data_IF_783569945439
#
_entry.id   IF_783569945439
#
_cell.length_a   1.000
_cell.length_b   1.000
_cell.length_c   1.000
_cell.angle_alpha   90.00
_cell.angle_beta   90.00
_cell.angle_gamma   90.00
#
_symmetry.space_group_name_H-M   'P 1'
#
loop_
_entity.id
_entity.type
_entity.pdbx_description
1 polymer ?
#
# COMPACT_ATOMS: atom_id res chain seq x y z
N UNK A 1 34.00 -45.80 -15.11
CA UNK A 1 33.48 -44.55 -15.40
C UNK A 1 32.89 -43.97 -14.09
N UNK A 2 33.79 -44.42 -13.10
CA UNK A 2 32.83 -44.62 -11.71
C UNK A 2 33.08 -43.30 -10.50
N UNK A 3 33.91 -42.32 -11.07
CA UNK A 3 34.42 -40.65 -10.61
C UNK A 3 33.75 -39.38 -10.26
N UNK A 4 32.50 -39.58 -11.14
CA UNK A 4 31.58 -38.37 -11.61
C UNK A 4 30.38 -38.28 -10.23
N UNK A 5 30.00 -39.71 -10.27
CA UNK A 5 29.06 -39.53 -8.87
C UNK A 5 29.19 -38.74 -7.32
N UNK A 6 30.34 -38.51 -6.97
CA UNK A 6 30.33 -38.13 -6.00
C UNK A 6 30.72 -36.60 -5.38
N UNK A 7 30.96 -35.91 -6.47
CA UNK A 7 31.52 -34.56 -6.76
C UNK A 7 29.91 -34.15 -6.67
N UNK A 8 28.78 -34.52 -6.96
CA UNK A 8 27.49 -33.54 -7.03
C UNK A 8 26.46 -33.80 -5.86
N UNK A 9 27.12 -34.75 -4.66
CA UNK A 9 26.28 -34.84 -3.26
C UNK A 9 26.70 -33.73 -1.88
N UNK A 10 28.15 -33.09 -2.58
CA UNK A 10 28.56 -32.52 -1.03
C UNK A 10 28.37 -30.60 -1.79
N UNK A 11 27.88 -30.33 -2.70
CA UNK A 11 27.03 -29.22 -3.06
C UNK A 11 25.76 -28.98 -2.80
N UNK A 12 25.10 -29.62 -2.40
CA UNK A 12 23.34 -29.89 -2.45
C UNK A 12 23.50 -29.80 -0.46
N UNK A 13 24.23 -29.97 0.14
CA UNK A 13 23.84 -30.58 1.28
C UNK A 13 24.05 -28.89 2.17
N UNK A 14 25.44 -28.07 1.42
CA UNK A 14 25.55 -26.60 1.83
C UNK A 14 24.43 -25.70 1.41
N UNK A 15 23.93 -26.20 -0.10
CA UNK A 15 22.90 -25.10 0.09
C UNK A 15 21.57 -25.39 0.81
N UNK A 16 21.12 -26.54 1.35
CA UNK A 16 20.08 -26.99 1.97
C UNK A 16 20.44 -26.46 3.39
N UNK A 17 21.08 -26.48 4.06
CA UNK A 17 21.92 -25.80 5.23
C UNK A 17 21.96 -24.35 5.36
N UNK A 18 22.15 -23.88 4.33
CA UNK A 18 21.92 -22.38 4.49
C UNK A 18 20.78 -21.60 3.92
N UNK A 19 20.01 -22.69 3.29
CA UNK A 19 18.30 -21.83 3.44
C UNK A 19 17.70 -22.10 4.66
N UNK A 20 17.82 -23.49 5.27
CA UNK A 20 17.52 -23.79 6.63
C UNK A 20 17.73 -22.56 7.57
N UNK A 21 19.36 -22.12 7.96
CA UNK A 21 19.50 -21.14 8.56
C UNK A 21 18.65 -19.85 8.21
N UNK A 22 18.84 -19.62 6.47
CA UNK A 22 18.33 -18.25 6.65
C UNK A 22 16.67 -18.47 7.17
N UNK A 23 15.93 -19.39 6.73
CA UNK A 23 14.37 -19.78 7.43
C UNK A 23 14.58 -19.41 8.87
N UNK A 24 15.24 -20.12 9.73
CA UNK A 24 14.95 -20.18 10.78
C UNK A 24 15.63 -18.70 11.45
N UNK A 25 16.57 -17.95 10.55
CA UNK A 25 16.66 -16.66 11.18
C UNK A 25 15.31 -15.36 10.76
N UNK A 26 14.70 -15.90 9.38
CA UNK A 26 13.66 -14.98 9.18
C UNK A 26 12.33 -15.57 10.32
N UNK A 27 12.28 -17.10 10.93
CA UNK A 27 11.13 -16.58 11.62
C UNK A 27 11.76 -16.31 13.10
N UNK A 28 12.99 -16.22 13.10
CA UNK A 28 13.01 -15.80 14.56
C UNK A 28 12.83 -14.06 14.56
N UNK A 29 12.82 -13.69 13.73
CA UNK A 29 12.13 -12.04 13.44
C UNK A 29 11.19 -11.74 14.09
N UNK A 30 10.00 -12.83 13.05
CA UNK A 30 9.19 -12.97 12.93
C UNK A 30 8.24 -13.38 14.81
N UNK A 31 8.81 -13.65 15.71
CA UNK A 31 8.47 -14.33 17.20
C UNK A 31 8.74 -12.99 18.05
N UNK A 32 9.33 -11.84 17.74
CA UNK A 32 9.33 -10.55 18.61
C UNK A 32 8.54 -9.31 18.31
N UNK A 33 7.70 -9.88 17.44
CA UNK A 33 6.62 -8.66 17.29
C UNK A 33 5.21 -9.08 18.01
N UNK A 34 5.14 -10.56 18.77
CA UNK A 34 4.33 -10.79 19.55
C UNK A 34 3.69 -10.55 20.92
N UNK A 35 4.16 -9.25 21.32
CA UNK A 35 4.32 -9.07 22.61
C UNK A 35 3.64 -7.38 22.37
N UNK A 36 2.95 -6.62 22.12
CA UNK A 36 2.17 -5.65 23.21
C UNK A 36 0.88 -5.17 22.31
N UNK A 37 0.03 -6.20 22.40
CA UNK A 37 -1.70 -6.60 22.12
C UNK A 37 -2.12 -6.01 24.02
N UNK A 38 -2.77 -4.91 24.08
CA UNK A 38 -3.82 -5.18 25.39
C UNK A 38 -4.15 -3.63 26.11
N UNK A 39 -4.49 -2.67 26.37
CA UNK A 39 -6.02 -2.71 26.65
C UNK A 39 -6.08 -1.24 26.43
N UNK A 40 -7.78 -0.41 26.00
CA UNK A 40 -8.82 -1.24 25.98
C UNK A 40 -10.27 -0.55 24.82
N UNK A 41 -10.92 -1.82 24.55
CA UNK A 41 -12.47 -1.75 24.62
C UNK A 41 -12.64 -1.52 22.48
N UNK A 42 -12.90 -2.08 22.03
CA UNK A 42 -14.40 -2.14 21.21
C UNK A 42 -14.17 -0.92 20.12
N UNK A 43 -13.80 -1.60 18.79
CA UNK A 43 -14.07 -1.45 17.44
C UNK A 43 -14.20 -3.10 16.81
N UNK A 44 -15.09 -3.36 16.62
CA UNK A 44 -15.32 -5.08 16.14
C UNK A 44 -13.69 -5.04 14.84
N UNK A 45 -13.42 -6.31 14.91
CA UNK A 45 -12.84 -7.20 13.60
C UNK A 45 -14.04 -6.90 12.92
N UNK A 46 -13.91 -5.49 12.46
CA UNK A 46 -14.24 -5.81 10.29
C UNK A 46 -13.21 -7.04 10.23
N UNK A 47 -13.42 -7.81 9.49
CA UNK A 47 -12.51 -7.99 8.15
C UNK A 47 -12.04 -7.05 7.87
N UNK A 48 -10.36 -7.13 7.15
CA UNK A 48 -10.23 -5.98 6.44
C UNK A 48 -10.52 -6.76 5.12
N UNK A 49 -12.24 -6.66 4.76
CA UNK A 49 -12.44 -6.47 3.56
C UNK A 49 -11.29 -4.99 2.93
N UNK A 50 -10.43 -5.98 1.91
CA UNK A 50 -9.04 -5.66 1.26
C UNK A 50 -10.36 -5.33 0.02
N UNK A 51 -10.58 -3.80 0.12
CA UNK A 51 -11.30 -3.13 -0.96
C UNK A 51 -10.68 -3.28 -2.25
N UNK A 52 -11.32 -4.01 -3.15
CA UNK A 52 -10.68 -4.28 -4.16
C UNK A 52 -10.36 -3.30 -4.94
N UNK A 53 -9.40 -2.62 -5.12
CA UNK A 53 -8.62 -1.70 -5.95
C UNK A 53 -9.83 -1.41 -7.32
N UNK A 54 -9.37 -2.61 -7.70
CA UNK A 54 -10.10 -3.27 -9.09
C UNK A 54 -11.45 -4.03 -9.14
N UNK A 55 -12.27 -2.73 -8.30
CA UNK A 55 -14.15 -3.11 -8.89
C UNK A 55 -14.06 -2.68 -9.32
N UNK A 56 -15.16 -3.27 -10.48
CA UNK A 56 -15.81 -2.93 -11.46
C UNK A 56 -14.92 -2.15 -12.48
N UNK A 57 -13.49 -2.60 -12.52
CA UNK A 57 -12.71 -3.23 -13.84
C UNK A 57 -13.34 -4.33 -15.01
N UNK A 58 -13.59 -5.77 -14.71
CA UNK A 58 -13.80 -6.63 -15.08
C UNK A 58 -15.08 -6.51 -16.29
N UNK A 59 -15.74 -4.97 -16.25
CA UNK A 59 -16.56 -5.06 -17.42
C UNK A 59 -15.93 -3.99 -18.48
N UNK A 60 -14.86 -3.44 -18.35
CA UNK A 60 -13.83 -2.95 -19.15
C UNK A 60 -12.21 -3.22 -19.53
N UNK A 61 -12.12 -4.49 -18.53
CA UNK A 61 -10.80 -5.14 -19.09
C UNK A 61 -10.74 -6.47 -19.44
N UNK A 62 -9.85 -6.97 -19.77
CA UNK A 62 -9.56 -8.43 -20.41
C UNK A 62 -9.14 -9.33 -19.12
N UNK A 63 -9.65 -10.76 -18.96
CA UNK A 63 -9.17 -11.63 -17.68
C UNK A 63 -7.39 -11.06 -17.45
N UNK A 64 -6.70 -11.12 -18.63
CA UNK A 64 -5.00 -11.05 -18.51
C UNK A 64 -4.80 -9.69 -18.63
N UNK A 65 -5.17 -8.51 -18.44
CA UNK A 65 -5.15 -7.15 -17.86
C UNK A 65 -5.49 -7.25 -16.59
N UNK A 66 -6.65 -7.68 -15.99
CA UNK A 66 -6.89 -7.77 -14.19
C UNK A 66 -5.74 -8.69 -13.89
N UNK A 67 -5.41 -10.13 -14.23
CA UNK A 67 -4.32 -10.42 -13.64
C UNK A 67 -3.09 -9.31 -14.08
N UNK A 68 -3.05 -8.73 -14.70
CA UNK A 68 -1.17 -8.03 -14.86
C UNK A 68 -1.27 -6.90 -14.24
N UNK A 69 -3.05 -6.49 -13.83
CA UNK A 69 -2.74 -5.35 -12.65
C UNK A 69 -2.71 -5.97 -11.33
N UNK A 70 -3.00 -7.24 -11.07
CA UNK A 70 -3.81 -7.91 -9.71
C UNK A 70 -1.54 -7.91 -9.54
N UNK A 71 -0.95 -8.14 -10.31
CA UNK A 71 0.83 -8.83 -9.66
C UNK A 71 1.15 -6.94 -9.88
N UNK A 72 0.79 -6.25 -10.34
CA UNK A 72 1.32 -5.12 -10.23
C UNK A 72 0.87 -4.12 -9.08
N UNK A 73 0.16 -4.48 -8.74
CA UNK A 73 -0.20 -4.12 -7.38
C UNK A 73 0.46 -4.79 -6.27
N UNK A 74 0.53 -6.13 -6.51
CA UNK A 74 1.26 -6.87 -5.15
C UNK A 74 2.58 -6.30 -5.50
N UNK A 75 3.33 -6.08 -6.71
CA UNK A 75 4.41 -5.02 -6.68
C UNK A 75 5.18 -4.12 -5.86
N UNK A 76 3.47 -2.80 -6.29
CA UNK A 76 3.92 -1.92 -5.59
C UNK A 76 3.28 -2.02 -3.75
N UNK A 77 2.77 -2.44 -3.50
CA UNK A 77 2.42 -2.91 -2.34
C UNK A 77 3.80 -3.79 -1.32
N UNK A 78 4.37 -4.35 -1.78
CA UNK A 78 5.78 -5.08 -1.96
C UNK A 78 7.08 -3.78 -1.46
N UNK A 79 6.57 -3.06 -2.30
CA UNK A 79 7.72 -1.84 -2.64
C UNK A 79 7.60 -0.57 -1.62
N UNK A 80 6.29 -0.24 -1.12
CA UNK A 80 5.60 0.15 0.19
C UNK A 80 6.03 -0.42 1.51
N UNK A 81 5.96 -1.80 1.84
CA UNK A 81 6.40 -2.50 2.62
C UNK A 81 7.87 -2.17 2.81
N UNK A 82 8.25 -2.50 1.96
CA UNK A 82 9.87 -2.22 1.82
C UNK A 82 10.56 -0.91 2.68
N UNK A 83 10.04 -0.15 1.76
CA UNK A 83 9.96 1.18 2.03
C UNK A 83 9.97 1.55 3.81
N UNK A 84 8.47 1.15 4.25
CA UNK A 84 8.45 0.86 5.44
C UNK A 84 8.85 0.76 6.55
N UNK A 85 9.53 -0.69 6.18
CA UNK A 85 10.68 -1.43 7.21
C UNK A 85 11.72 -0.84 6.95
N UNK A 86 12.11 -0.03 6.17
CA UNK A 86 13.55 1.34 5.93
C UNK A 86 13.22 2.04 7.43
N UNK A 87 11.89 2.65 7.58
CA UNK A 87 12.08 3.57 8.67
C UNK A 87 12.24 3.17 10.15
N UNK A 88 13.33 3.97 10.43
CA UNK A 88 14.23 3.93 12.11
C UNK A 88 13.01 4.77 12.96
N UNK A 89 13.38 3.88 14.26
CA UNK A 89 12.35 4.40 15.28
C UNK A 89 12.26 6.06 15.27
N UNK A 90 12.97 6.96 15.37
CA UNK A 90 13.24 8.59 15.02
C UNK A 90 12.12 8.87 13.91
N UNK A 91 12.32 7.99 12.63
CA UNK A 91 11.06 8.70 11.95
C UNK A 91 9.71 8.06 12.30
N UNK A 92 9.60 6.75 12.81
CA UNK A 92 8.18 5.90 13.49
C UNK A 92 7.68 7.31 14.36
N UNK A 93 8.54 7.83 15.28
CA UNK A 93 7.95 8.84 16.40
C UNK A 93 7.88 10.13 15.72
N UNK A 94 7.93 10.56 14.62
CA UNK A 94 7.84 11.93 13.69
C UNK A 94 6.14 11.55 13.36
N UNK A 95 5.93 9.97 12.73
CA UNK A 95 4.51 9.75 12.52
C UNK A 95 3.80 9.48 13.57
N UNK A 96 3.92 9.04 14.67
CA UNK A 96 3.25 8.72 16.15
C UNK A 96 3.03 10.21 16.40
N UNK A 97 3.63 11.40 16.03
CA UNK A 97 3.75 13.27 17.46
C UNK A 97 2.31 13.26 16.72
N UNK A 98 1.57 13.27 17.80
CA UNK A 98 0.03 14.35 18.25
C UNK A 98 0.31 15.79 18.02
N UNK A 99 1.76 16.23 18.41
CA UNK A 99 1.43 18.33 17.90
C UNK A 99 1.82 18.77 16.74
N UNK A 100 2.30 17.45 15.80
CA UNK A 100 2.08 17.84 14.68
C UNK A 100 0.86 17.72 13.66
N UNK A 101 1.00 18.53 13.12
CA UNK A 101 -0.41 18.27 11.96
C UNK A 101 0.17 17.68 11.04
N UNK A 102 -0.86 16.96 10.30
CA UNK A 102 -0.28 16.25 9.18
C UNK A 102 0.31 16.23 7.83
N UNK A 103 0.62 17.78 7.67
CA UNK A 103 1.40 18.47 6.81
C UNK A 103 2.90 18.35 7.50
N UNK A 104 2.55 18.82 8.65
CA UNK A 104 4.22 19.38 9.44
C UNK A 104 4.96 17.75 9.11
N UNK A 105 4.01 17.12 9.84
CA UNK A 105 4.60 15.47 10.39
C UNK A 105 5.32 14.98 8.54
N UNK A 106 4.53 15.34 7.59
CA UNK A 106 4.92 14.67 6.29
C UNK A 106 6.26 15.29 5.91
N UNK A 107 6.78 16.47 6.05
CA UNK A 107 7.74 17.52 6.24
C UNK A 107 8.50 17.34 7.19
N UNK A 108 8.63 16.83 8.22
CA UNK A 108 9.35 16.04 9.02
C UNK A 108 9.93 14.68 8.85
N UNK A 109 9.29 13.99 8.46
CA UNK A 109 9.23 12.68 7.88
C UNK A 109 10.21 12.88 6.66
N UNK A 110 10.20 13.52 5.63
CA UNK A 110 10.67 13.83 4.35
C UNK A 110 12.32 14.14 4.87
N UNK A 111 12.10 15.18 5.54
CA UNK A 111 13.67 15.94 6.07
C UNK A 111 14.60 14.84 6.86
N UNK A 112 13.97 13.64 7.35
CA UNK A 112 14.58 12.81 7.96
C UNK A 112 15.22 11.87 7.24
N UNK A 113 14.63 11.70 6.27
CA UNK A 113 15.08 10.13 5.25
C UNK A 113 16.56 10.50 4.99
N UNK A 114 17.41 9.35 5.46
CA UNK A 114 18.34 9.51 4.55
C UNK A 114 18.68 9.27 3.26
N UNK A 115 20.20 8.84 2.73
CA UNK A 115 20.22 8.48 0.67
C UNK A 115 19.64 7.51 0.42
N UNK A 116 19.77 6.30 1.20
CA UNK A 116 19.36 4.74 0.80
C UNK A 116 17.78 5.09 0.40
N UNK A 117 17.23 5.78 1.71
CA UNK A 117 15.49 5.75 1.37
C UNK A 117 15.11 6.77 0.12
N UNK A 118 15.76 8.01 0.15
CA UNK A 118 15.92 8.67 -1.22
C UNK A 118 16.00 7.97 -2.54
N UNK A 119 16.71 7.41 -2.65
CA UNK A 119 17.01 6.04 -3.62
C UNK A 119 16.14 5.07 -4.25
N UNK A 120 15.72 4.64 -2.98
CA UNK A 120 14.58 3.59 -2.85
C UNK A 120 13.26 4.05 -3.17
N UNK A 121 12.83 5.28 -3.05
CA UNK A 121 11.76 6.25 -3.86
C UNK A 121 11.88 6.57 -5.01
N UNK A 122 12.99 7.15 -5.44
CA UNK A 122 13.50 7.14 -7.14
C UNK A 122 12.88 6.08 -7.40
N UNK A 123 13.79 4.97 -7.07
CA UNK A 123 13.52 3.98 -8.20
C UNK A 123 12.27 2.85 -8.03
N UNK A 124 11.53 2.88 -6.87
CA UNK A 124 10.09 2.79 -6.80
C UNK A 124 9.09 3.71 -7.58
N UNK A 125 9.40 4.68 -7.82
CA UNK A 125 8.55 5.86 -8.61
C UNK A 125 9.19 5.69 -10.06
N UNK A 126 10.13 5.23 -10.22
CA UNK A 126 10.24 5.23 -11.67
C UNK A 126 9.66 3.72 -12.34
N UNK A 127 10.21 2.49 -11.13
CA UNK A 127 9.17 1.56 -11.72
C UNK A 127 7.46 2.03 -12.07
N UNK A 128 6.99 2.39 -10.55
CA UNK A 128 5.37 2.87 -10.96
C UNK A 128 5.16 3.56 -12.24
N UNK A 129 5.76 4.53 -12.78
CA UNK A 129 6.15 4.65 -13.76
C UNK A 129 5.85 3.86 -15.48
N UNK A 130 7.10 2.91 -15.27
CA UNK A 130 6.92 1.91 -16.55
C UNK A 130 5.83 0.83 -15.87
N UNK A 131 5.33 0.75 -14.85
CA UNK A 131 4.26 -0.57 -14.76
C UNK A 131 2.90 0.50 -15.65
N UNK A 132 2.97 1.57 -15.06
CA UNK A 132 1.49 2.38 -15.79
C UNK A 132 1.31 2.71 -17.00
N UNK A 133 3.01 2.88 -17.51
CA UNK A 133 3.02 3.18 -19.26
C UNK A 133 2.67 1.64 -20.17
N UNK A 134 3.25 0.51 -19.61
CA UNK A 134 2.97 -0.83 -19.85
C UNK A 134 1.43 -1.16 -19.92
N UNK A 135 0.90 -1.01 -18.61
CA UNK A 135 -0.30 -1.11 -18.32
C UNK A 135 -1.72 -0.05 -19.64
N UNK A 136 -1.00 0.87 -20.01
CA UNK A 136 -1.68 1.82 -20.70
C UNK A 136 -1.65 1.11 -22.27
N UNK A 137 -0.28 0.75 -22.54
CA UNK A 137 -0.17 0.12 -23.79
C UNK A 137 -0.83 -1.07 -23.95
N UNK A 138 -0.69 -1.97 -23.08
CA UNK A 138 -2.09 -2.79 -23.19
C UNK A 138 -3.67 -2.95 -23.55
N UNK A 139 -3.99 -1.44 -23.54
CA UNK A 139 -5.47 -1.41 -23.17
C UNK A 139 -5.56 -0.79 -24.99
N UNK A 140 -6.71 -1.25 -25.34
CA UNK A 140 -7.75 -0.41 -26.64
C UNK A 140 -8.32 0.50 -26.41
N UNK A 141 -8.12 1.70 -27.54
CA UNK A 141 -8.68 3.14 -27.17
C UNK A 141 -10.27 2.88 -26.88
N UNK A 142 -11.18 2.25 -27.20
CA UNK A 142 -12.28 2.13 -26.80
C UNK A 142 -12.56 1.83 -24.91
N UNK A 143 -11.55 0.94 -24.55
CA UNK A 143 -11.20 0.56 -23.09
C UNK A 143 -10.72 1.98 -22.58
N UNK A 144 -9.70 2.57 -23.09
CA UNK A 144 -9.05 4.12 -22.41
C UNK A 144 -10.27 5.27 -22.25
N UNK A 145 -11.26 4.93 -23.71
CA UNK A 145 -12.46 5.89 -23.55
C UNK A 145 -13.31 5.67 -22.06
N UNK A 146 -13.72 4.12 -21.88
CA UNK A 146 -14.61 3.60 -21.29
C UNK A 146 -14.16 3.72 -19.72
N UNK A 147 -13.21 3.92 -19.81
CA UNK A 147 -11.66 4.06 -18.05
C UNK A 147 -11.60 5.44 -18.20
N UNK A 148 -11.42 6.91 -19.08
CA UNK A 148 -12.02 7.79 -18.70
C UNK A 148 -13.24 8.42 -18.34
N UNK A 149 -14.34 7.68 -18.94
CA UNK A 149 -15.53 7.97 -18.77
C UNK A 149 -16.21 7.36 -17.36
N UNK A 150 -15.43 6.16 -16.69
CA UNK A 150 -15.82 6.14 -15.49
C UNK A 150 -14.70 7.00 -14.67
N UNK A 151 -13.62 7.57 -14.63
CA UNK A 151 -12.99 8.39 -14.18
C UNK A 151 -13.93 10.17 -14.02
N UNK A 152 -14.21 10.03 -15.00
CA UNK A 152 -15.37 11.68 -14.84
C UNK A 152 -16.55 11.11 -14.11
N UNK A 153 -17.35 9.84 -13.79
CA UNK A 153 -18.76 10.02 -13.52
C UNK A 153 -18.14 9.75 -11.98
N UNK A 154 -17.11 8.86 -11.97
CA UNK A 154 -16.48 8.93 -9.85
C UNK A 154 -16.25 10.13 -9.40
N UNK A 155 -15.45 10.99 -10.47
CA UNK A 155 -14.85 12.54 -9.99
C UNK A 155 -16.69 13.41 -9.36
N UNK A 156 -17.45 13.66 -10.32
CA UNK A 156 -19.00 13.92 -10.42
C UNK A 156 -19.39 13.50 -9.30
N UNK A 157 -19.69 12.13 -8.85
CA UNK A 157 -20.29 11.46 -7.79
C UNK A 157 -19.58 12.09 -6.65
N UNK A 158 -18.32 11.90 -6.38
CA UNK A 158 -17.42 12.55 -5.65
C UNK A 158 -17.97 13.83 -5.17
N UNK A 159 -18.15 14.35 -5.91
CA UNK A 159 -18.16 16.08 -6.10
C UNK A 159 -19.50 15.96 -5.20
N UNK A 160 -21.00 15.80 -5.85
CA UNK A 160 -21.89 15.51 -5.29
C UNK A 160 -22.20 15.28 -3.54
N UNK A 161 -21.53 13.99 -3.44
CA UNK A 161 -21.20 13.62 -2.38
C UNK A 161 -20.56 14.93 -1.13
N UNK A 162 -19.62 15.52 -1.83
CA UNK A 162 -19.46 16.62 -0.97
C UNK A 162 -20.06 17.89 -0.76
N UNK A 163 -20.47 17.82 -2.18
CA UNK A 163 -21.56 19.27 -1.85
C UNK A 163 -22.61 18.80 -0.66
N UNK A 164 -23.28 18.01 -1.25
CA UNK A 164 -24.46 17.88 -0.54
C UNK A 164 -23.77 17.59 1.54
N UNK A 165 -22.86 16.93 1.79
CA UNK A 165 -21.68 16.45 3.07
C UNK A 165 -21.78 18.22 3.47
N UNK A 166 -21.34 19.03 2.37
CA UNK A 166 -21.53 20.60 3.04
C UNK A 166 -22.73 21.20 3.00
N UNK A 167 -23.80 21.39 2.64
CA UNK A 167 -25.05 21.45 2.86
C UNK A 167 -25.83 21.14 4.40
N UNK A 168 -25.17 19.57 4.47
CA UNK A 168 -26.46 18.79 5.59
C UNK A 168 -25.34 19.66 7.06
N UNK A 169 -23.62 19.79 7.11
CA UNK A 169 -23.19 20.42 8.03
C UNK A 169 -23.85 21.74 7.98
N UNK A 170 -23.57 22.72 7.32
CA UNK A 170 -24.57 23.91 6.96
C UNK A 170 -25.87 24.27 8.02
N UNK A 171 -26.79 23.48 7.11
CA UNK A 171 -27.96 22.94 8.03
C UNK A 171 -28.16 22.37 9.80
N UNK A 172 -27.15 21.57 10.06
CA UNK A 172 -26.72 21.18 11.30
C UNK A 172 -26.12 22.67 12.13
N UNK A 173 -25.11 23.33 11.28
CA UNK A 173 -24.59 24.50 12.23
C UNK A 173 -26.13 25.76 12.50
N UNK A 174 -26.57 25.80 11.32
CA UNK A 174 -28.26 26.64 11.53
C UNK A 174 -28.99 25.82 12.53
N UNK A 175 -28.96 24.58 13.18
CA UNK A 175 -30.38 24.20 13.84
C UNK A 175 -29.28 23.93 15.14
N UNK A 176 -28.15 24.21 15.46
CA UNK A 176 -27.14 24.32 16.62
C UNK A 176 -27.38 25.43 16.84
N UNK A 177 -27.09 26.84 16.05
CA UNK A 177 -27.27 28.28 16.69
C UNK A 177 -28.84 28.88 17.05
N UNK A 178 -29.71 27.88 16.21
CA UNK A 178 -31.12 28.60 17.20
C UNK A 178 -31.49 27.53 18.39
N UNK A 179 -31.09 26.43 18.80
CA UNK A 179 -31.34 26.04 20.16
C UNK A 179 -30.43 26.62 20.88
N UNK A 180 -29.52 26.84 20.65
CA UNK A 180 -28.85 27.39 21.49
C UNK A 180 -29.22 29.04 22.10
N UNK A 181 -29.98 29.57 21.08
CA UNK A 181 -30.45 31.03 21.80
C UNK A 181 -31.48 31.06 22.56
N UNK A 182 -32.05 29.80 22.88
CA UNK A 182 -33.41 29.69 23.57
C UNK A 182 -32.62 29.14 25.31
#
# INVERSE_FOLDING_TARGET
MTWIKTFYHTKGLTSRMLKINIMKFLQSLCTIIAIFVSVTVTAQHADQQQKNPNKGMEKILTPEQLALLKEQNELVKSQRETFKNSLSDEQLAILKNKDLNRRERREALRASFNQDQLDMLDAHKANVKVLKESFRESLTDEQKTKLRNRRKGMKEKKQQLNSKKGQMKKRMKKKKMKNGKN
#
